data_IF_893456112391
#
_entry.id   IF_893456112391
#
_cell.length_a   1.000
_cell.length_b   1.000
_cell.length_c   1.000
_cell.angle_alpha   90.00
_cell.angle_beta   90.00
_cell.angle_gamma   90.00
#
_symmetry.space_group_name_H-M   'P 1'
#
loop_
_entity.id
_entity.type
_entity.pdbx_description
1 polymer ?
#
# COMPACT_ATOMS: atom_id res chain seq x y z
N UNK A 1 4.80 3.44 -2.22
CA UNK A 1 4.02 2.31 -2.18
C UNK A 1 2.69 2.57 -1.36
N UNK A 2 2.67 3.34 -0.28
CA UNK A 2 1.36 3.27 0.45
C UNK A 2 0.19 4.05 0.04
N UNK A 3 0.64 4.93 -0.67
CA UNK A 3 -0.29 6.11 -1.50
C UNK A 3 -1.03 5.33 -2.84
N UNK A 4 -0.28 4.41 -3.39
CA UNK A 4 -0.85 3.71 -4.81
C UNK A 4 -1.88 2.53 -4.55
N UNK A 5 -1.56 2.36 -2.81
CA UNK A 5 -2.68 0.77 -2.79
C UNK A 5 -3.90 1.94 -1.58
N UNK A 6 -3.88 3.15 -1.49
CA UNK A 6 -4.97 3.46 -0.97
C UNK A 6 -5.77 4.30 -2.14
N UNK A 7 -5.70 4.72 -3.34
CA UNK A 7 -5.65 5.68 -4.38
C UNK A 7 -5.87 4.37 -5.38
N UNK A 8 -5.33 3.34 -5.83
CA UNK A 8 -5.23 2.63 -6.94
C UNK A 8 -4.40 3.46 -8.46
N UNK A 9 -3.71 4.49 -8.26
CA UNK A 9 -2.86 5.21 -8.63
C UNK A 9 -1.92 5.96 -8.26
N UNK A 10 -0.73 6.25 -9.15
CA UNK A 10 -0.09 7.12 -8.76
C UNK A 10 0.48 8.49 -8.57
N UNK A 11 -0.73 9.15 -9.64
CA UNK A 11 -0.38 10.36 -9.55
C UNK A 11 -1.44 10.64 -8.63
N UNK A 12 -0.96 12.17 -8.70
CA UNK A 12 -1.91 13.13 -7.45
C UNK A 12 -3.40 13.71 -8.16
N UNK A 13 -4.15 13.41 -7.28
CA UNK A 13 -5.55 13.80 -8.04
C UNK A 13 -5.74 15.07 -8.24
N UNK A 14 -5.96 16.05 -8.85
CA UNK A 14 -6.10 17.44 -9.07
C UNK A 14 -7.52 17.21 -8.29
N UNK A 15 -7.45 17.98 -7.22
CA UNK A 15 -8.63 18.17 -5.99
C UNK A 15 -9.46 18.92 -6.86
N UNK A 16 -10.54 18.47 -7.07
CA UNK A 16 -11.67 20.17 -7.14
C UNK A 16 -12.52 19.92 -5.86
N UNK A 17 -12.50 20.86 -5.22
CA UNK A 17 -13.06 21.00 -3.62
C UNK A 17 -14.58 20.65 -3.50
N UNK A 18 -15.22 20.59 -4.80
CA UNK A 18 -17.08 20.80 -5.34
C UNK A 18 -17.12 19.11 -5.71
N UNK A 19 -16.13 18.09 -5.86
CA UNK A 19 -16.80 16.63 -6.01
C UNK A 19 -15.71 15.95 -5.22
N UNK A 20 -16.84 14.77 -4.78
CA UNK A 20 -16.38 13.72 -3.81
C UNK A 20 -15.91 12.66 -4.92
N UNK A 21 -14.51 13.06 -5.44
CA UNK A 21 -14.09 11.97 -6.23
C UNK A 21 -13.91 10.66 -5.53
N UNK A 22 -14.73 10.04 -5.17
CA UNK A 22 -14.61 8.36 -4.89
C UNK A 22 -13.86 7.57 -5.85
N UNK A 23 -12.86 7.62 -5.79
CA UNK A 23 -11.76 6.63 -7.08
C UNK A 23 -12.38 5.09 -6.49
N UNK A 24 -13.12 4.53 -7.01
CA UNK A 24 -13.31 2.80 -6.96
C UNK A 24 -12.22 2.39 -7.34
N UNK A 25 -10.89 2.30 -5.94
CA UNK A 25 -10.16 1.23 -6.05
C UNK A 25 -10.14 -0.45 -6.55
N UNK A 26 -9.83 -0.51 -7.96
CA UNK A 26 -9.70 -1.58 -8.42
C UNK A 26 -8.65 -3.21 -7.51
N UNK A 27 -7.86 -2.37 -6.64
CA UNK A 27 -7.25 -2.46 -5.88
C UNK A 27 -7.75 -2.99 -4.12
N UNK A 28 -7.37 -3.98 -3.35
CA UNK A 28 -7.89 -4.11 -1.75
C UNK A 28 -6.77 -4.53 -1.17
N UNK A 29 -6.17 -3.90 -0.24
CA UNK A 29 -4.93 -4.34 0.46
C UNK A 29 -5.67 -5.16 1.27
N UNK A 30 -4.68 -6.09 1.14
CA UNK A 30 -5.03 -7.71 2.22
C UNK A 30 -4.67 -7.39 3.26
N UNK A 31 -3.14 -6.20 3.62
CA UNK A 31 -2.98 -6.11 4.81
C UNK A 31 -3.03 -4.56 5.33
N UNK A 32 -3.93 -4.16 6.29
CA UNK A 32 -3.76 -2.57 6.65
C UNK A 32 -2.81 -2.17 7.08
N UNK A 33 -1.98 -2.64 7.97
CA UNK A 33 -0.53 -2.37 8.36
C UNK A 33 0.39 -2.98 7.46
N UNK A 34 1.46 -2.51 7.45
CA UNK A 34 2.96 -3.28 6.34
C UNK A 34 3.11 -4.41 7.45
N UNK A 35 3.90 -5.45 6.50
CA UNK A 35 4.33 -6.55 7.09
C UNK A 35 5.58 -6.48 7.33
N UNK A 36 6.00 -6.21 8.72
CA UNK A 36 7.80 -5.91 9.42
C UNK A 36 8.44 -7.11 9.20
N UNK A 37 9.55 -7.15 9.20
CA UNK A 37 10.57 -7.97 9.03
C UNK A 37 10.69 -8.79 10.74
N UNK A 38 10.98 -9.72 10.79
CA UNK A 38 10.82 -10.90 12.18
C UNK A 38 12.51 -10.04 12.64
N UNK A 39 12.95 -10.53 14.10
CA UNK A 39 13.66 -9.97 14.95
C UNK A 39 14.89 -11.26 14.59
N UNK A 40 14.30 -12.25 14.34
CA UNK A 40 15.23 -13.32 13.92
C UNK A 40 16.37 -13.17 12.59
N UNK A 41 15.39 -12.61 11.33
CA UNK A 41 15.57 -12.31 10.10
C UNK A 41 16.23 -10.97 9.85
N UNK A 42 16.06 -9.50 11.06
CA UNK A 42 16.99 -8.86 11.18
C UNK A 42 18.79 -8.94 11.64
N UNK A 43 18.69 -9.38 12.69
CA UNK A 43 19.81 -9.97 13.35
C UNK A 43 20.32 -11.14 11.72
N UNK A 44 19.87 -12.24 11.10
CA UNK A 44 20.96 -12.86 9.93
C UNK A 44 20.91 -11.67 8.96
N UNK A 45 19.83 -11.21 8.37
CA UNK A 45 20.07 -9.88 7.80
C UNK A 45 19.58 -8.34 8.26
N UNK A 46 21.01 -7.62 8.45
CA UNK A 46 20.67 -6.30 8.68
C UNK A 46 20.03 -5.52 8.23
N UNK A 47 20.13 -5.71 6.62
CA UNK A 47 19.89 -4.77 5.36
C UNK A 47 18.20 -4.71 5.75
N UNK A 48 17.37 -5.72 6.12
CA UNK A 48 16.24 -6.33 6.36
C UNK A 48 15.60 -5.00 7.34
N UNK A 49 15.57 -4.46 7.96
CA UNK A 49 15.43 -3.36 8.63
C UNK A 49 14.74 -2.39 8.73
N UNK A 50 14.94 -1.91 7.27
CA UNK A 50 13.77 -0.85 6.64
C UNK A 50 12.66 -1.21 6.12
N UNK A 51 12.66 -2.86 5.49
CA UNK A 51 11.92 -3.51 4.84
C UNK A 51 10.29 -3.39 5.49
N UNK A 52 9.44 -2.82 4.58
CA UNK A 52 8.00 -2.75 5.11
C UNK A 52 7.18 -3.45 3.43
N UNK A 53 6.95 -4.56 4.07
CA UNK A 53 5.83 -5.22 2.85
C UNK A 53 4.16 -4.90 2.98
N UNK A 54 3.78 -5.07 1.76
CA UNK A 54 2.46 -4.33 1.65
C UNK A 54 1.72 -5.12 0.36
N UNK A 55 1.17 -5.90 0.61
CA UNK A 55 0.19 -6.46 -0.68
C UNK A 55 -0.97 -6.43 -0.79
N UNK A 56 -1.94 -6.40 -2.04
CA UNK A 56 -3.73 -6.18 -2.29
C UNK A 56 -3.59 -7.10 -3.36
N UNK A 57 -4.88 -7.38 -3.56
CA UNK A 57 -5.37 -7.70 -4.53
C UNK A 57 -6.18 -7.70 -5.67
N UNK A 58 -5.44 -7.64 -6.78
CA UNK A 58 -7.04 -7.19 -7.65
C UNK A 58 -8.18 -7.71 -7.42
N UNK A 59 -9.27 -6.86 -7.42
CA UNK A 59 -10.81 -6.65 -7.06
C UNK A 59 -11.39 -6.73 -8.76
N UNK A 60 -11.21 -8.12 -9.74
CA UNK A 60 -11.51 -8.23 -10.92
C UNK A 60 -11.91 -9.75 -11.51
N UNK A 61 -13.16 -9.92 -11.92
CA UNK A 61 -13.19 -11.15 -12.95
C UNK A 61 -13.34 -10.94 -14.34
#
# INVERSE_FOLDING_TARGET
VKNFFRRGTFDAPESNPFTHDGTISQIMPVTKKPILPTQQEMNQNPRARSAKLRVAEKIGN
#
